data_IF_622037309016
#
_entry.id   IF_622037309016
#
_cell.length_a   1.000
_cell.length_b   1.000
_cell.length_c   1.000
_cell.angle_alpha   90.00
_cell.angle_beta   90.00
_cell.angle_gamma   90.00
#
_symmetry.space_group_name_H-M   'P 1'
#
loop_
_entity.id
_entity.type
_entity.pdbx_description
1 polymer ?
#
# COMPACT_ATOMS: atom_id res chain seq x y z
N UNK A 1 3.81 -18.42 8.77
CA UNK A 1 3.90 -16.98 7.91
C UNK A 1 3.09 -16.92 7.22
N UNK A 2 2.40 -15.41 7.32
CA UNK A 2 1.04 -15.09 6.73
C UNK A 2 1.47 -14.50 5.70
N UNK A 3 1.14 -14.73 4.02
CA UNK A 3 1.36 -14.02 3.48
C UNK A 3 0.70 -12.66 2.99
N UNK A 4 1.23 -11.42 3.58
CA UNK A 4 0.25 -10.21 3.18
C UNK A 4 0.47 -10.17 1.42
N UNK A 5 -0.62 -9.85 1.25
CA UNK A 5 -0.84 -9.67 -0.74
C UNK A 5 -1.28 -7.87 -0.38
N UNK A 6 -0.16 -7.33 -1.54
CA UNK A 6 -0.30 -6.15 -1.76
C UNK A 6 -1.53 -5.39 -3.18
N UNK A 7 -2.68 -5.48 -2.47
CA UNK A 7 -3.53 -5.19 -3.65
C UNK A 7 -3.49 -3.98 -4.40
N UNK A 8 -3.82 -3.72 -5.97
CA UNK A 8 -3.71 -2.83 -6.45
C UNK A 8 -4.87 -1.33 -6.37
N UNK A 9 -5.31 -2.16 -5.21
CA UNK A 9 -6.69 -0.87 -4.63
C UNK A 9 -5.74 -0.24 -3.71
N UNK A 10 -4.14 -0.46 -3.36
CA UNK A 10 -3.61 0.06 -2.34
C UNK A 10 -4.20 -0.40 -0.41
N UNK A 11 -4.75 -1.62 -0.85
CA UNK A 11 -4.92 -2.21 0.59
C UNK A 11 -4.04 -3.59 0.87
N UNK A 12 -3.35 -3.70 1.90
CA UNK A 12 -3.24 -4.49 2.44
C UNK A 12 -3.51 -5.78 3.18
N UNK A 13 -3.74 -7.48 2.01
CA UNK A 13 -4.37 -8.23 2.57
C UNK A 13 -4.11 -9.13 3.27
N UNK A 14 -4.65 -8.84 4.77
CA UNK A 14 -4.52 -10.43 5.65
C UNK A 14 -5.46 -10.72 5.82
N UNK A 15 -5.95 -11.80 5.09
CA UNK A 15 -7.01 -12.70 5.61
C UNK A 15 -8.81 -12.16 4.43
N UNK A 16 -8.59 -11.30 4.48
CA UNK A 16 -9.70 -10.89 3.41
C UNK A 16 -9.44 -10.89 2.11
N UNK A 17 -10.43 -12.37 2.28
CA UNK A 17 -9.92 -13.32 0.76
C UNK A 17 -11.15 -14.03 0.45
N UNK A 18 -12.04 -13.58 -0.54
CA UNK A 18 -12.61 -14.63 -0.82
C UNK A 18 -12.37 -15.58 -1.97
N UNK A 19 -12.96 -16.98 -1.90
CA UNK A 19 -12.47 -18.11 -3.07
C UNK A 19 -13.57 -18.00 -3.97
N UNK A 20 -13.22 -17.74 -5.17
CA UNK A 20 -13.90 -17.98 -6.37
C UNK A 20 -12.80 -18.94 -7.70
N UNK A 21 -13.64 -19.02 -8.55
CA UNK A 21 -13.11 -20.02 -9.86
C UNK A 21 -14.04 -18.78 -11.08
N UNK A 22 -12.18 -19.33 -11.78
CA UNK A 22 -12.19 -18.76 -12.40
C UNK A 22 -11.60 -19.78 -13.74
N UNK A 23 -11.59 -19.39 -15.16
CA UNK A 23 -11.65 -20.28 -16.12
C UNK A 23 -9.94 -20.08 -16.54
N UNK A 24 -9.03 -20.85 -16.42
CA UNK A 24 -7.67 -20.48 -17.06
C UNK A 24 -7.26 -21.16 -17.90
N UNK A 25 -5.41 -21.23 -18.30
CA UNK A 25 -5.43 -22.18 -19.41
C UNK A 25 -4.93 -23.30 -19.13
N UNK A 26 -5.31 -23.78 -17.82
CA UNK A 26 -4.61 -25.20 -17.34
C UNK A 26 -6.31 -25.91 -16.63
N UNK A 27 -7.26 -25.29 -16.72
CA UNK A 27 -8.50 -25.58 -16.44
C UNK A 27 -9.86 -24.57 -15.73
N UNK A 28 -11.16 -25.07 -16.25
CA UNK A 28 -11.83 -24.03 -16.27
C UNK A 28 -12.22 -23.66 -15.28
N UNK A 29 -12.11 -24.41 -13.96
CA UNK A 29 -12.67 -23.83 -12.65
C UNK A 29 -11.79 -24.12 -12.01
N UNK A 30 -10.32 -22.95 -12.46
CA UNK A 30 -9.48 -22.91 -11.00
C UNK A 30 -10.04 -22.37 -9.87
N UNK A 31 -9.62 -23.04 -8.67
CA UNK A 31 -9.52 -22.12 -7.33
C UNK A 31 -8.78 -20.74 -6.95
N UNK A 32 -9.20 -19.75 -7.02
CA UNK A 32 -8.54 -18.41 -6.63
C UNK A 32 -8.96 -17.92 -5.66
N UNK A 33 -8.45 -16.84 -5.33
CA UNK A 33 -8.35 -15.80 -3.97
C UNK A 33 -8.61 -14.62 -4.66
N UNK A 34 -9.96 -13.74 -3.90
CA UNK A 34 -9.78 -12.65 -4.56
C UNK A 34 -10.33 -11.76 -3.00
N UNK A 35 -9.82 -10.40 -3.37
CA UNK A 35 -10.03 -9.18 -2.34
C UNK A 35 -11.30 -8.72 -2.12
N UNK A 36 -11.80 -8.83 -0.96
CA UNK A 36 -13.03 -9.07 -0.49
C UNK A 36 -13.38 -7.23 -0.73
N UNK A 37 -13.02 -6.38 -0.40
CA UNK A 37 -13.12 -5.21 -0.71
C UNK A 37 -12.93 -4.53 -1.72
N UNK A 38 -11.95 -5.12 -2.43
CA UNK A 38 -12.35 -4.56 -3.94
C UNK A 38 -13.01 -5.50 -5.45
N UNK A 39 -12.92 -7.03 -4.88
CA UNK A 39 -13.78 -7.38 -5.90
C UNK A 39 -12.40 -8.17 -6.65
N UNK A 40 -10.84 -7.47 -6.36
CA UNK A 40 -9.92 -7.97 -7.37
C UNK A 40 -9.67 -9.56 -7.37
N UNK A 41 -9.73 -10.17 -7.92
CA UNK A 41 -9.48 -12.11 -8.23
C UNK A 41 -7.83 -11.93 -8.45
N UNK A 42 -7.15 -12.90 -8.02
CA UNK A 42 -5.97 -13.36 -8.01
C UNK A 42 -5.43 -14.54 -8.74
N UNK A 43 -5.25 -14.50 -10.04
CA UNK A 43 -5.27 -14.97 -10.84
C UNK A 43 -3.67 -15.81 -10.71
N UNK A 44 -3.35 -16.95 -9.67
CA UNK A 44 -2.05 -17.41 -9.92
C UNK A 44 -1.39 -18.49 -10.96
N UNK A 45 -2.55 -18.80 -11.50
CA UNK A 45 -1.95 -19.90 -12.60
C UNK A 45 -1.56 -19.39 -13.64
N UNK A 46 -1.98 -18.01 -14.10
CA UNK A 46 -1.80 -17.77 -15.51
C UNK A 46 -0.66 -16.91 -15.31
N UNK A 47 0.19 -16.60 -13.84
CA UNK A 47 0.62 -15.69 -13.52
C UNK A 47 0.45 -14.25 -13.71
N UNK A 48 -0.61 -14.45 -14.00
CA UNK A 48 -1.27 -13.52 -13.28
C UNK A 48 -1.29 -12.34 -12.05
N UNK A 49 -1.12 -12.94 -11.05
CA UNK A 49 -0.40 -12.37 -9.61
C UNK A 49 -0.45 -10.74 -9.94
N UNK A 50 -0.91 -9.74 -8.99
CA UNK A 50 -0.92 -8.66 -8.74
C UNK A 50 0.51 -8.44 -9.04
N UNK A 51 1.26 -7.49 -10.44
CA UNK A 51 2.31 -7.39 -10.41
C UNK A 51 3.23 -6.83 -9.50
N UNK A 52 4.72 -7.74 -9.77
CA UNK A 52 5.80 -6.89 -8.74
C UNK A 52 5.87 -5.35 -9.66
N UNK A 53 5.54 -4.53 -8.54
CA UNK A 53 5.75 -2.89 -9.08
C UNK A 53 7.25 -2.69 -9.24
N UNK A 54 7.85 -3.02 -10.73
CA UNK A 54 9.04 -2.90 -11.23
C UNK A 54 9.27 -1.69 -11.62
N UNK A 55 8.59 -0.81 -12.03
CA UNK A 55 8.34 0.81 -12.30
C UNK A 55 7.79 1.55 -11.16
N UNK A 56 8.95 2.66 -11.18
CA UNK A 56 8.37 3.65 -9.85
C UNK A 56 6.58 4.37 -10.15
N UNK A 57 6.66 4.60 -11.30
CA UNK A 57 5.20 5.18 -11.79
C UNK A 57 4.13 4.25 -11.28
N UNK A 58 4.13 1.95 -11.63
CA UNK A 58 3.29 2.08 -11.02
C UNK A 58 3.11 1.70 -9.06
N UNK A 59 4.18 1.90 -8.34
CA UNK A 59 4.64 2.31 -7.45
C UNK A 59 3.63 3.37 -6.87
N UNK A 60 4.21 4.74 -7.37
CA UNK A 60 3.20 5.89 -7.07
C UNK A 60 1.85 5.87 -7.01
N UNK A 61 1.30 5.09 -8.30
CA UNK A 61 -0.21 5.12 -8.40
C UNK A 61 -0.75 4.24 -6.71
N UNK A 62 -0.02 2.89 -6.64
CA UNK A 62 -0.61 2.81 -5.51
C UNK A 62 -0.43 3.35 -4.23
N UNK A 63 0.95 3.88 -4.18
CA UNK A 63 0.93 4.87 -2.77
C UNK A 63 -0.18 5.89 -2.26
N UNK A 64 -0.35 6.23 -3.90
CA UNK A 64 -1.62 7.16 -4.16
C UNK A 64 -2.88 6.89 -2.97
N UNK A 65 -3.16 5.89 -3.90
CA UNK A 65 -4.15 4.86 -3.53
C UNK A 65 -4.50 4.47 -2.05
N UNK A 66 -3.50 4.04 -1.47
CA UNK A 66 -2.88 3.71 -0.02
C UNK A 66 -3.08 4.67 0.99
N UNK A 67 -2.55 6.00 0.43
CA UNK A 67 -2.67 7.08 1.23
C UNK A 67 -4.22 8.10 1.01
N UNK A 68 -4.79 7.85 -0.27
CA UNK A 68 -6.08 8.12 -0.20
C UNK A 68 -7.10 7.35 1.27
N UNK A 69 -7.41 6.10 0.61
CA UNK A 69 -7.56 5.19 1.94
C UNK A 69 -7.12 5.44 3.27
N UNK A 70 -5.97 5.92 3.65
CA UNK A 70 -5.09 5.89 5.39
C UNK A 70 -5.83 7.50 5.51
N UNK A 71 -7.02 8.15 4.74
CA UNK A 71 -7.37 9.28 5.13
C UNK A 71 -6.05 10.56 5.18
N UNK A 72 -4.91 10.13 4.51
CA UNK A 72 -3.87 11.17 4.44
C UNK A 72 -4.48 12.54 3.60
N UNK A 73 -3.35 13.67 4.63
CA UNK A 73 -3.89 14.76 3.51
C UNK A 73 -3.40 15.61 2.64
N UNK A 74 -3.46 16.45 1.61
CA UNK A 74 -2.72 16.54 0.26
C UNK A 74 -1.25 17.04 0.31
N UNK A 75 -0.89 17.41 1.82
CA UNK A 75 0.35 17.71 1.80
C UNK A 75 1.45 16.48 2.39
N UNK A 76 0.55 15.63 3.36
CA UNK A 76 0.71 14.25 3.63
C UNK A 76 1.26 13.45 2.47
N UNK A 77 0.49 13.82 1.44
CA UNK A 77 0.14 12.58 0.59
C UNK A 77 1.37 12.97 -0.32
N UNK A 78 2.12 14.06 -0.59
CA UNK A 78 3.18 14.92 -1.45
C UNK A 78 3.80 14.43 -0.66
N UNK A 79 4.91 14.37 0.82
CA UNK A 79 5.65 13.96 0.98
C UNK A 79 5.83 12.49 1.35
N UNK A 80 4.54 11.87 1.39
CA UNK A 80 4.89 10.41 1.54
C UNK A 80 4.97 9.90 -0.17
N UNK A 81 4.78 10.25 -0.87
CA UNK A 81 5.33 10.11 -2.32
C UNK A 81 6.57 10.12 -2.49
N UNK A 82 7.13 11.28 -2.11
CA UNK A 82 8.48 11.75 -1.94
C UNK A 82 9.02 10.45 -1.21
N UNK A 83 8.85 10.33 -0.16
CA UNK A 83 9.64 9.14 0.79
C UNK A 83 9.44 7.70 0.12
N UNK A 84 8.82 7.30 -0.67
CA UNK A 84 8.48 6.15 -1.62
C UNK A 84 9.37 6.07 -2.62
N UNK A 85 10.01 7.14 -3.03
CA UNK A 85 10.24 7.70 -4.17
C UNK A 85 11.95 7.40 -3.86
N UNK A 86 12.18 8.18 -2.62
CA UNK A 86 13.34 7.59 -2.04
C UNK A 86 13.68 6.45 -1.85
N UNK A 87 12.97 5.53 -1.07
CA UNK A 87 13.39 4.99 -0.83
C UNK A 87 13.17 3.46 -1.86
N UNK A 88 12.75 3.83 -2.78
CA UNK A 88 12.78 3.08 -4.31
C UNK A 88 14.16 3.23 -4.52
N UNK A 89 14.05 4.28 -4.98
CA UNK A 89 15.95 4.91 -4.85
C UNK A 89 17.44 3.68 -4.54
N UNK A 90 17.20 4.05 -3.18
CA UNK A 90 17.80 3.02 -2.52
C UNK A 90 17.96 1.20 -2.99
N UNK A 91 17.04 0.73 -3.26
CA UNK A 91 17.25 -0.21 -3.72
C UNK A 91 17.02 -1.91 -3.14
N UNK A 92 17.03 -1.41 -1.97
CA UNK A 92 16.82 -2.41 -0.35
C UNK A 92 15.83 -3.36 0.00
N UNK A 93 14.80 -2.51 -0.61
CA UNK A 93 13.46 -2.98 -0.03
C UNK A 93 12.40 -3.38 -1.43
N UNK A 94 11.70 -4.22 -0.95
CA UNK A 94 10.51 -4.79 -1.69
C UNK A 94 9.32 -3.87 -1.97
N UNK A 95 8.62 -3.57 -2.65
CA UNK A 95 7.44 -2.70 -2.86
C UNK A 95 6.52 -2.55 -1.97
N UNK A 96 5.89 -3.95 -1.29
CA UNK A 96 5.39 -3.50 0.12
C UNK A 96 6.48 -2.91 1.24
N UNK A 97 7.51 -3.61 1.48
CA UNK A 97 7.97 -2.67 2.82
C UNK A 97 8.36 -1.45 2.48
N UNK A 98 8.66 -0.82 1.08
CA UNK A 98 8.67 0.37 0.80
C UNK A 98 7.57 1.55 1.28
N UNK A 99 6.55 1.19 0.69
CA UNK A 99 5.12 1.69 1.32
C UNK A 99 4.38 1.75 2.90
N UNK A 100 5.16 0.75 3.19
CA UNK A 100 4.76 0.47 5.04
C UNK A 100 5.85 1.13 5.84
N UNK A 101 6.92 1.49 5.42
CA UNK A 101 8.48 2.42 5.88
C UNK A 101 8.06 3.83 5.57
N UNK A 102 7.64 4.27 4.42
CA UNK A 102 7.55 5.68 4.09
C UNK A 102 6.39 6.27 5.06
N UNK A 103 5.26 5.03 5.22
CA UNK A 103 3.88 5.76 6.00
C UNK A 103 4.32 5.73 7.37
N UNK A 104 5.46 4.95 8.23
CA UNK A 104 5.74 4.84 9.54
C UNK A 104 6.48 6.02 9.55
N UNK A 105 7.63 6.48 8.28
CA UNK A 105 8.38 7.97 8.46
C UNK A 105 7.88 9.04 8.48
N UNK A 106 6.49 8.90 7.92
CA UNK A 106 5.92 10.17 7.67
C UNK A 106 4.42 10.26 9.46
N UNK A 107 3.68 9.18 9.47
CA UNK A 107 3.94 8.96 11.11
C UNK A 107 4.52 9.83 11.93
N UNK A 108 5.64 9.13 12.33
CA UNK A 108 6.76 9.66 13.02
C UNK A 108 6.92 11.18 12.79
N UNK A 109 6.96 12.06 11.65
CA UNK A 109 7.48 13.59 11.64
C UNK A 109 5.66 14.18 12.09
N UNK A 110 4.59 13.46 11.82
CA UNK A 110 4.06 13.98 12.41
C UNK A 110 3.19 13.79 13.72
N UNK A 111 3.86 13.11 14.74
CA UNK A 111 3.49 12.78 16.11
C UNK A 111 4.73 14.24 16.63
N UNK A 112 5.92 14.16 16.03
CA UNK A 112 6.98 15.46 16.10
C UNK A 112 6.54 17.18 16.33
N UNK A 113 5.56 17.28 15.06
CA UNK A 113 4.88 18.63 15.13
C UNK A 113 4.23 18.60 16.11
N UNK A 114 3.51 17.69 16.83
CA UNK A 114 2.31 17.80 17.71
C UNK A 114 3.04 18.37 19.29
N UNK A 115 4.15 18.26 19.69
CA UNK A 115 4.69 18.91 20.67
C UNK A 115 5.39 20.13 20.57
N UNK A 116 5.10 20.91 19.20
CA UNK A 116 6.07 22.52 18.51
C UNK A 116 4.99 23.14 18.74
N UNK A 117 3.57 22.67 19.21
CA UNK A 117 2.38 24.00 19.24
C UNK A 117 1.98 24.25 20.55
N UNK A 118 2.55 24.01 21.67
CA UNK A 118 2.16 24.29 23.50
C UNK A 118 2.29 25.69 23.20
N UNK A 119 0.87 26.14 23.12
CA UNK A 119 0.10 27.78 23.65
C UNK A 119 1.25 28.33 24.60
N UNK A 120 1.91 29.44 24.56
CA UNK A 120 2.50 30.66 25.54
C UNK A 120 1.15 31.05 25.93
N UNK A 121 -0.06 30.37 26.57
CA UNK A 121 -0.76 31.59 27.77
C UNK A 121 -0.10 32.40 28.61
N UNK A 122 0.58 33.32 28.46
CA UNK A 122 0.87 34.31 29.54
C UNK A 122 -0.50 35.17 29.94
N UNK A 123 -1.13 34.34 31.18
CA UNK A 123 -1.97 35.11 31.92
C UNK A 123 -1.26 36.19 32.80
N UNK A 124 -2.05 37.35 32.41
CA UNK A 124 -2.01 39.02 33.30
C UNK A 124 -3.24 39.51 33.72
#
# INVERSE_FOLDING_TARGET
MKRMILCECGEFIDGCTFKDYIPTSSNPSTPTIGHQICGLLFNFIDDKLPKRYSSRVELKGIAFKFAEKNDMDQTTIGDYLLEVDRLKSLGNLCDMDILIAAYKTIQEKNSDDACANGEIVHGA
#
